data_IF_894967049767
#
_entry.id   IF_894967049767
#
_cell.length_a   1.000
_cell.length_b   1.000
_cell.length_c   1.000
_cell.angle_alpha   90.00
_cell.angle_beta   90.00
_cell.angle_gamma   90.00
#
_symmetry.space_group_name_H-M   'P 1'
#
loop_
_entity.id
_entity.type
_entity.pdbx_description
1 polymer ?
#
# COMPACT_ATOMS: atom_id res chain seq x y z
N UNK A 1 -12.76 16.69 5.40
CA UNK A 1 -11.72 15.75 5.20
C UNK A 1 -10.13 16.76 5.06
N UNK A 2 -9.58 16.70 5.73
CA UNK A 2 -8.40 17.10 5.65
C UNK A 2 -7.00 16.73 4.86
N UNK A 3 -5.92 17.42 4.55
CA UNK A 3 -4.85 16.98 4.03
C UNK A 3 -3.69 17.00 4.52
N UNK A 4 -2.81 15.71 4.28
CA UNK A 4 -1.72 15.84 5.56
C UNK A 4 -0.54 16.35 4.12
N UNK A 5 -0.15 17.92 5.35
CA UNK A 5 1.33 18.30 4.49
C UNK A 5 2.23 18.47 5.23
N UNK A 6 2.39 17.70 6.91
CA UNK A 6 3.53 17.80 7.37
C UNK A 6 4.55 16.55 7.20
N UNK A 7 5.90 16.70 6.82
CA UNK A 7 6.27 15.21 6.50
C UNK A 7 6.37 14.67 7.70
N UNK A 8 6.64 14.75 9.33
CA UNK A 8 6.24 14.57 10.29
C UNK A 8 5.13 13.52 10.37
N UNK A 9 4.15 14.25 10.39
CA UNK A 9 2.73 13.21 10.04
C UNK A 9 2.85 11.89 9.20
N UNK A 10 3.39 12.26 7.89
CA UNK A 10 3.98 11.34 6.95
C UNK A 10 4.69 9.84 7.58
N UNK A 11 5.97 10.39 8.07
CA UNK A 11 6.28 9.69 9.11
C UNK A 11 5.74 8.70 10.12
N UNK A 12 5.14 9.68 10.83
CA UNK A 12 4.99 8.63 12.19
C UNK A 12 3.08 7.76 11.57
N UNK A 13 2.44 8.19 10.21
CA UNK A 13 1.38 7.21 10.12
C UNK A 13 2.24 5.90 9.35
N UNK A 14 3.46 6.46 8.53
CA UNK A 14 4.51 4.77 8.17
C UNK A 14 4.56 3.97 9.34
N UNK A 15 4.68 4.38 10.65
CA UNK A 15 4.96 3.44 11.86
C UNK A 15 3.51 3.00 12.26
N UNK A 16 2.46 2.86 11.60
CA UNK A 16 1.15 2.62 11.64
C UNK A 16 0.62 1.64 11.49
N UNK A 17 -0.28 1.12 11.40
CA UNK A 17 -0.89 0.00 10.87
C UNK A 17 -1.13 0.22 9.53
N UNK A 18 -1.00 -0.99 8.44
CA UNK A 18 -0.59 -0.49 7.12
C UNK A 18 -1.54 -2.53 6.37
N UNK A 19 -2.17 -1.92 5.25
CA UNK A 19 -2.76 -2.60 4.31
C UNK A 19 -2.46 -2.76 2.80
N UNK A 20 -1.67 -3.64 2.64
CA UNK A 20 -1.06 -4.06 1.34
C UNK A 20 -2.15 -4.49 0.14
N UNK A 21 -2.02 -3.85 -1.15
CA UNK A 21 -2.92 -3.85 -1.96
C UNK A 21 -2.14 -3.60 -2.97
N UNK A 22 -2.33 -4.32 -4.13
CA UNK A 22 -1.62 -4.96 -5.61
C UNK A 22 -1.23 -3.29 -6.17
N UNK A 23 -2.30 -2.24 -6.08
CA UNK A 23 -2.33 -1.31 -6.93
C UNK A 23 -1.57 -0.08 -5.82
N UNK A 24 -1.94 -0.02 -4.75
CA UNK A 24 -1.43 0.65 -3.48
C UNK A 24 -1.76 0.19 -2.00
N UNK A 25 -0.72 1.23 -1.20
CA UNK A 25 -0.55 0.78 0.17
C UNK A 25 -1.12 1.68 0.72
N UNK A 26 -2.13 1.07 1.78
CA UNK A 26 -2.82 2.14 2.76
C UNK A 26 -2.15 2.09 4.08
N UNK A 27 -1.79 3.00 4.56
CA UNK A 27 -1.41 3.41 6.27
C UNK A 27 -2.78 4.10 6.86
N UNK A 28 -2.67 3.76 8.18
CA UNK A 28 -3.47 4.05 9.58
C UNK A 28 -2.63 4.19 10.39
N UNK A 29 -3.12 5.27 10.97
CA UNK A 29 -2.44 5.62 12.54
C UNK A 29 -3.91 6.15 13.26
N UNK A 30 -4.59 5.69 14.25
CA UNK A 30 -5.23 6.40 15.44
C UNK A 30 -4.10 7.59 15.98
N UNK A 31 -4.86 8.86 15.56
CA UNK A 31 -4.73 9.91 16.65
C UNK A 31 -5.88 9.58 17.85
N UNK A 32 -4.92 9.76 19.12
CA UNK A 32 -5.80 10.00 20.19
C UNK A 32 -6.41 11.27 20.23
N UNK A 33 -6.40 12.44 18.98
CA UNK A 33 -6.73 13.74 19.30
C UNK A 33 -8.13 13.57 18.53
N UNK A 34 -9.00 14.61 19.18
CA UNK A 34 -10.77 14.87 18.27
C UNK A 34 -10.47 15.72 17.19
N UNK A 35 -9.32 15.57 16.55
CA UNK A 35 -9.14 16.04 15.41
C UNK A 35 -9.81 16.00 13.96
N UNK A 36 -9.99 16.48 12.57
CA UNK A 36 -10.61 15.95 11.33
C UNK A 36 -9.74 14.89 11.28
N UNK A 37 -10.77 13.94 10.16
CA UNK A 37 -9.37 12.69 9.47
C UNK A 37 -8.93 13.76 8.38
N UNK A 38 -7.69 13.22 8.58
CA UNK A 38 -6.50 13.85 7.73
C UNK A 38 -6.08 12.59 6.30
N UNK A 39 -5.77 13.02 5.35
CA UNK A 39 -5.30 11.72 4.25
C UNK A 39 -4.31 12.52 3.22
N UNK A 40 -3.22 11.69 3.32
CA UNK A 40 -1.75 12.17 2.97
C UNK A 40 -2.11 11.45 1.36
N UNK A 41 -1.46 11.57 0.35
CA UNK A 41 -0.45 11.08 -0.78
C UNK A 41 0.68 10.92 -1.27
N UNK A 42 1.00 9.90 -1.20
CA UNK A 42 2.51 9.31 -1.39
C UNK A 42 2.38 8.39 -2.82
N UNK A 43 3.64 9.25 -3.51
CA UNK A 43 3.81 8.17 -4.79
C UNK A 43 5.30 8.21 -4.63
N UNK A 44 5.33 7.12 -5.20
CA UNK A 44 7.36 6.84 -5.06
C UNK A 44 7.98 7.23 -6.27
N UNK A 45 9.10 7.77 -6.50
CA UNK A 45 9.67 7.78 -7.95
C UNK A 45 9.73 6.65 -8.58
N UNK A 46 9.84 5.37 -7.89
CA UNK A 46 9.98 4.13 -8.60
C UNK A 46 8.52 3.49 -9.31
N UNK A 47 7.78 4.54 -9.14
CA UNK A 47 6.36 4.56 -9.90
C UNK A 47 6.39 5.03 -11.38
N UNK A 48 7.30 5.37 -12.17
CA UNK A 48 7.57 5.98 -13.25
C UNK A 48 8.10 7.53 -13.26
N UNK A 49 7.45 7.99 -14.57
CA UNK A 49 7.67 9.37 -14.61
C UNK A 49 6.22 10.31 -14.45
N UNK A 50 7.27 11.57 -14.62
CA UNK A 50 5.89 12.61 -13.31
C UNK A 50 4.94 12.22 -13.95
N UNK A 51 4.29 12.21 -15.19
CA UNK A 51 2.70 11.74 -16.07
C UNK A 51 2.24 10.66 -15.41
N UNK A 52 3.49 9.54 -14.84
CA UNK A 52 2.42 8.20 -14.58
C UNK A 52 2.00 8.43 -13.31
N UNK A 53 2.88 9.28 -12.50
CA UNK A 53 2.82 9.25 -11.21
C UNK A 53 1.52 10.24 -10.54
N UNK A 54 1.65 11.68 -11.35
CA UNK A 54 0.05 12.36 -11.65
C UNK A 54 -0.96 11.87 -11.54
N UNK A 55 -1.25 10.61 -12.85
CA UNK A 55 -1.93 9.80 -12.87
C UNK A 55 -2.40 9.08 -11.91
N UNK A 56 -0.97 8.23 -11.17
CA UNK A 56 -1.65 7.65 -10.10
C UNK A 56 -2.52 8.19 -9.02
N UNK A 57 -1.68 9.53 -8.75
CA UNK A 57 -2.37 10.75 -7.81
C UNK A 57 -3.47 11.47 -7.57
N UNK A 58 -3.97 11.37 -9.04
CA UNK A 58 -5.51 11.29 -9.35
C UNK A 58 -6.61 9.98 -9.37
N UNK A 59 -5.75 9.43 -10.01
CA UNK A 59 -6.78 8.21 -9.57
C UNK A 59 -7.48 7.46 -7.63
N UNK A 60 -5.98 7.73 -7.56
CA UNK A 60 -6.27 7.82 -5.96
C UNK A 60 -6.84 8.60 -5.12
N UNK A 61 -7.27 9.98 -5.67
CA UNK A 61 -8.08 10.90 -5.27
C UNK A 61 -9.39 10.75 -5.53
N UNK A 62 -9.39 10.36 -6.63
CA UNK A 62 -11.07 9.70 -7.33
C UNK A 62 -11.52 8.66 -6.20
N UNK A 63 -10.57 7.88 -6.03
CA UNK A 63 -10.87 6.32 -5.53
C UNK A 63 -11.55 6.95 -3.88
N UNK A 64 -10.64 8.23 -3.26
CA UNK A 64 -11.19 8.74 -1.96
C UNK A 64 -12.27 9.09 -1.57
N UNK A 65 -12.53 9.95 -2.98
CA UNK A 65 -13.90 10.98 -3.09
C UNK A 65 -14.74 10.46 -3.46
N UNK A 66 -14.39 8.70 -3.87
CA UNK A 66 -16.38 7.88 -4.09
C UNK A 66 -15.97 6.83 -3.03
N UNK A 67 -15.08 6.75 -2.39
CA UNK A 67 -14.87 6.19 -0.87
C UNK A 67 -16.14 6.68 -0.24
N UNK A 68 -16.88 5.92 0.53
CA UNK A 68 -17.75 6.33 1.36
C UNK A 68 -17.57 6.82 2.72
N UNK A 69 -17.53 8.22 3.37
CA UNK A 69 -17.48 8.42 4.53
C UNK A 69 -17.23 7.82 5.69
N UNK A 70 -18.33 6.92 5.85
CA UNK A 70 -18.63 5.82 7.01
C UNK A 70 -17.84 4.90 7.06
N UNK A 71 -16.93 5.02 6.31
CA UNK A 71 -15.75 3.66 6.17
C UNK A 71 -14.39 4.24 6.75
N UNK A 72 -14.43 5.25 7.09
CA UNK A 72 -13.00 6.20 7.73
C UNK A 72 -13.56 6.23 9.14
N UNK A 73 -12.47 5.89 9.78
CA UNK A 73 -12.56 6.33 11.67
C UNK A 73 -12.23 7.94 11.53
N UNK A 74 -13.42 8.46 12.36
CA UNK A 74 -12.77 10.17 12.94
C UNK A 74 -11.59 9.75 13.08
N UNK A 75 -11.04 11.11 13.47
CA UNK A 75 -9.45 11.36 14.57
C UNK A 75 -8.18 10.39 14.02
N UNK A 76 -8.72 9.60 12.73
CA UNK A 76 -7.38 9.27 11.76
C UNK A 76 -6.58 9.45 11.17
N UNK A 77 -5.39 9.52 10.86
CA UNK A 77 -4.50 9.91 9.27
C UNK A 77 -4.70 8.60 8.97
N UNK A 78 -4.96 9.07 7.20
CA UNK A 78 -4.67 8.02 6.61
C UNK A 78 -3.50 8.55 5.33
N UNK A 79 -2.69 7.54 4.87
CA UNK A 79 -1.69 7.71 3.55
C UNK A 79 -1.99 7.31 2.87
N UNK A 80 -2.05 6.85 1.66
CA UNK A 80 -2.01 6.05 0.21
C UNK A 80 -1.05 6.31 -0.27
N UNK A 81 -0.38 4.82 -0.20
CA UNK A 81 1.21 4.86 -0.91
C UNK A 81 0.34 4.11 -2.44
N UNK A 82 0.62 4.96 -3.39
CA UNK A 82 0.45 4.48 -4.92
C UNK A 82 1.52 3.68 -5.60
N UNK A 83 1.01 2.28 -5.99
CA UNK A 83 1.73 1.33 -6.82
C UNK A 83 1.78 1.84 -8.47
N UNK A 84 2.56 1.14 -9.12
CA UNK A 84 2.72 1.44 -10.74
C UNK A 84 1.59 0.24 -11.37
N UNK A 85 1.07 -0.44 -10.48
CA UNK A 85 0.29 -1.58 -10.51
C UNK A 85 -1.37 -0.63 -10.76
N UNK A 86 -1.48 0.48 -9.84
CA UNK A 86 -2.41 1.31 -10.10
C UNK A 86 -2.85 2.28 -11.53
N UNK A 87 -2.22 1.92 -12.28
CA UNK A 87 -2.46 2.34 -13.82
C UNK A 87 -2.85 1.71 -14.51
N UNK A 88 -2.10 0.04 -14.27
CA UNK A 88 -2.91 -1.02 -15.21
C UNK A 88 -4.00 -1.71 -14.79
N UNK A 89 -4.12 -1.41 -13.41
CA UNK A 89 -5.54 -2.21 -12.75
C UNK A 89 -7.18 -1.48 -12.85
N UNK A 90 -8.17 -1.94 -13.30
CA UNK A 90 -9.82 -1.32 -12.96
C UNK A 90 -9.85 -0.64 -11.98
N UNK A 91 -10.71 0.52 -12.33
CA UNK A 91 -10.72 1.67 -10.76
C UNK A 91 -11.84 0.81 -10.52
N UNK A 92 -12.50 -0.26 -10.28
CA UNK A 92 -13.61 -0.50 -9.47
C UNK A 92 -12.74 -1.73 -8.63
N UNK A 93 -12.05 -2.67 -9.47
CA UNK A 93 -11.64 -3.48 -8.19
C UNK A 93 -10.51 -2.57 -7.57
N UNK A 94 -9.40 -1.48 -8.01
CA UNK A 94 -9.15 -0.87 -6.76
C UNK A 94 -10.08 0.16 -5.70
N UNK A 95 -11.68 0.37 -6.12
CA UNK A 95 -12.18 0.44 -5.16
C UNK A 95 -12.77 -0.49 -4.08
N UNK A 96 -13.05 -1.69 -4.65
CA UNK A 96 -13.20 -2.91 -4.20
C UNK A 96 -11.97 -3.09 -2.84
N UNK A 97 -11.01 -3.27 -3.55
CA UNK A 97 -9.74 -3.55 -3.03
C UNK A 97 -9.33 -2.17 -1.53
N UNK A 98 -9.45 -1.30 -1.63
CA UNK A 98 -9.76 0.18 -0.69
C UNK A 98 -10.35 0.05 0.41
N UNK A 99 -11.60 -0.75 -0.38
CA UNK A 99 -13.07 -0.71 0.80
C UNK A 99 -12.87 -2.07 1.57
N UNK A 100 -11.63 -3.11 0.67
CA UNK A 100 -11.48 -4.50 1.71
C UNK A 100 -10.17 -3.90 2.69
N UNK A 101 -9.48 -3.17 2.36
CA UNK A 101 -8.29 -2.63 3.13
C UNK A 101 -8.45 -1.82 4.28
N UNK A 102 -9.58 -0.60 4.15
CA UNK A 102 -10.09 -0.55 5.11
C UNK A 102 -10.46 -1.17 6.06
N UNK A 103 -11.45 -2.47 6.10
CA UNK A 103 -11.75 -2.93 6.60
C UNK A 103 -11.15 -4.08 7.50
N UNK A 104 -10.27 -3.97 6.67
CA UNK A 104 -9.42 -5.29 7.52
C UNK A 104 -8.63 -3.79 8.60
N UNK A 105 -8.24 -3.11 8.24
CA UNK A 105 -7.08 -2.40 9.37
C UNK A 105 -8.46 -1.75 10.52
N UNK A 106 -9.61 -1.54 10.05
CA UNK A 106 -11.04 -1.29 10.97
C UNK A 106 -11.22 -2.27 11.96
N UNK A 107 -10.62 -3.91 11.78
CA UNK A 107 -11.00 -4.67 12.53
C UNK A 107 -9.75 -5.22 13.47
N UNK A 108 -9.44 -4.72 14.55
CA UNK A 108 -8.30 -5.01 15.53
C UNK A 108 -8.11 -6.50 15.42
N UNK A 109 -7.43 -6.90 14.82
CA UNK A 109 -6.23 -8.34 15.02
C UNK A 109 -5.64 -7.98 14.01
N UNK A 110 -4.48 -8.61 14.22
CA UNK A 110 -3.14 -9.62 13.42
C UNK A 110 -2.14 -8.74 12.86
N UNK A 111 -1.28 -7.80 13.77
CA UNK A 111 0.41 -7.34 13.10
C UNK A 111 0.36 -7.99 11.48
N UNK A 112 0.46 -6.86 10.61
CA UNK A 112 0.90 -7.21 8.92
C UNK A 112 1.85 -7.15 9.01
N UNK A 113 1.90 -9.22 8.64
CA UNK A 113 3.28 -9.46 8.24
C UNK A 113 4.28 -9.16 7.22
N UNK A 114 5.95 -8.81 8.07
CA UNK A 114 6.88 -8.15 7.26
C UNK A 114 7.07 -9.13 6.27
N UNK A 115 6.50 -8.49 4.78
CA UNK A 115 6.78 -9.29 3.49
C UNK A 115 8.29 -9.40 3.57
N UNK A 116 8.68 -10.58 4.30
CA UNK A 116 9.96 -11.02 3.06
C UNK A 116 11.10 -10.38 2.49
N UNK A 117 12.18 -9.95 2.42
CA UNK A 117 12.32 -8.95 0.81
C UNK A 117 12.64 -10.90 -0.09
N UNK A 118 11.99 -10.43 -1.24
CA UNK A 118 12.52 -11.55 -2.14
C UNK A 118 13.48 -11.29 -2.65
N UNK A 119 14.73 -11.60 -2.17
CA UNK A 119 15.89 -12.11 -2.60
C UNK A 119 15.96 -13.42 -3.22
N UNK A 120 15.18 -13.69 -4.06
CA UNK A 120 15.39 -15.01 -4.76
C UNK A 120 16.68 -15.26 -5.56
N UNK A 121 18.01 -15.30 -4.68
CA UNK A 121 18.96 -15.68 -5.23
C UNK A 121 18.68 -17.05 -6.15
N UNK A 122 19.08 -17.38 -7.04
CA UNK A 122 19.02 -19.10 -7.20
C UNK A 122 20.20 -19.36 -7.26
N UNK A 123 20.23 -20.45 -6.26
CA UNK A 123 21.34 -21.29 -6.19
C UNK A 123 21.54 -21.75 -7.71
N UNK A 124 22.46 -22.07 -8.13
CA UNK A 124 22.83 -22.83 -9.50
C UNK A 124 22.49 -24.47 -9.10
N UNK A 125 22.12 -25.40 -9.88
CA UNK A 125 21.96 -26.33 -9.24
C UNK A 125 22.90 -28.02 -8.88
N UNK A 126 23.22 -28.47 -8.03
CA UNK A 126 23.79 -29.46 -8.46
C UNK A 126 24.23 -30.41 -9.87
N UNK A 127 25.15 -30.51 -10.87
CA UNK A 127 25.19 -31.28 -11.71
C UNK A 127 25.33 -32.91 -11.07
N UNK A 128 24.10 -33.85 -11.60
CA UNK A 128 24.22 -35.44 -11.08
C UNK A 128 25.53 -36.15 -11.67
N UNK A 129 26.03 -36.65 -10.94
CA UNK A 129 27.23 -37.45 -11.03
C UNK A 129 26.89 -38.26 -12.42
N UNK A 130 27.89 -38.25 -13.34
CA UNK A 130 28.35 -39.57 -14.13
C UNK A 130 28.84 -40.49 -13.36
N UNK A 131 27.79 -41.65 -13.51
CA UNK A 131 27.77 -42.89 -13.25
C UNK A 131 29.57 -43.68 -14.14
N UNK A 132 30.02 -44.28 -13.14
CA UNK A 132 30.51 -45.53 -13.95
C UNK A 132 30.33 -46.38 -15.08
N UNK A 133 31.37 -47.16 -15.79
CA UNK A 133 30.94 -47.97 -16.55
C UNK A 133 32.22 -48.56 -17.13
N UNK A 134 32.35 -49.83 -17.29
CA UNK A 134 33.77 -50.74 -16.76
C UNK A 134 34.39 -50.70 -18.20
N UNK A 135 35.39 -50.78 -18.45
CA UNK A 135 36.36 -52.10 -18.97
C UNK A 135 38.40 -51.89 -18.62
#
# INVERSE_FOLDING_TARGET
MDRLRQRADFLAVADGVRANSPAFVVQRRERGDQGPVRIGFTVTKKNGTATERNRIRRRLRELVKRLDPLTMRPHSDYVLVGRRDALSRDFQTMLDDLTTALRRLDRPQARPQPRRPSNAARPPAPTPGASRQPD
#
